data_IF_468462526876
#
_entry.id   IF_468462526876
#
_cell.length_a   1.000
_cell.length_b   1.000
_cell.length_c   1.000
_cell.angle_alpha   90.00
_cell.angle_beta   90.00
_cell.angle_gamma   90.00
#
_symmetry.space_group_name_H-M   'P 1'
#
loop_
_entity.id
_entity.type
_entity.pdbx_description
1 polymer ?
#
# COMPACT_ATOMS: atom_id res chain seq x y z
N UNK A 1 11.06 -26.76 2.00
CA UNK A 1 12.25 -25.90 2.91
C UNK A 1 13.24 -27.25 3.18
N UNK A 2 14.14 -26.61 2.64
CA UNK A 2 15.70 -27.50 3.25
C UNK A 2 15.81 -27.30 4.25
N UNK A 3 16.76 -28.26 5.82
CA UNK A 3 16.98 -28.11 6.83
C UNK A 3 18.64 -26.92 6.32
N UNK A 4 18.78 -27.21 5.56
CA UNK A 4 20.68 -25.91 5.27
C UNK A 4 19.82 -25.03 4.70
N UNK A 5 18.92 -24.11 4.53
CA UNK A 5 18.18 -23.29 4.06
C UNK A 5 18.06 -22.27 5.30
N UNK A 6 17.52 -20.77 5.25
CA UNK A 6 16.93 -20.31 6.20
C UNK A 6 15.91 -20.94 6.76
N UNK A 7 15.67 -20.75 7.99
CA UNK A 7 14.15 -21.58 8.56
C UNK A 7 13.02 -20.74 8.01
N UNK A 8 11.85 -21.81 7.68
CA UNK A 8 10.83 -21.48 7.37
C UNK A 8 9.99 -21.21 8.54
N UNK A 9 10.59 -20.14 9.64
CA UNK A 9 10.08 -19.85 10.58
C UNK A 9 8.73 -19.16 10.47
N UNK A 10 7.61 -18.70 10.17
CA UNK A 10 7.03 -17.86 9.78
C UNK A 10 5.15 -18.70 8.77
N UNK A 11 4.17 -18.57 9.38
CA UNK A 11 2.97 -18.92 8.80
C UNK A 11 2.59 -17.46 7.68
N UNK A 12 2.53 -17.24 6.93
CA UNK A 12 1.97 -16.14 6.23
C UNK A 12 0.31 -16.66 5.38
N UNK A 13 -0.57 -15.88 5.07
CA UNK A 13 -1.73 -16.09 4.02
C UNK A 13 -1.46 -14.80 3.46
N UNK A 14 -2.08 -15.02 2.07
CA UNK A 14 -2.18 -13.46 1.34
C UNK A 14 -3.23 -13.93 0.08
N UNK A 15 -3.60 -12.80 -0.54
CA UNK A 15 -4.32 -12.82 -1.20
C UNK A 15 -3.50 -12.67 -2.63
N UNK A 16 -3.03 -12.60 -3.60
CA UNK A 16 -2.34 -12.24 -4.98
C UNK A 16 -2.82 -11.06 -4.87
N UNK A 17 -2.29 -9.98 -4.96
CA UNK A 17 -2.50 -8.12 -5.06
C UNK A 17 -3.87 -8.36 -6.27
N UNK A 18 -2.89 -8.63 -7.38
CA UNK A 18 -3.86 -8.34 -8.94
C UNK A 18 -5.79 -8.54 -8.72
N UNK A 19 -5.36 -9.69 -7.97
CA UNK A 19 -7.07 -10.91 -7.65
C UNK A 19 -7.81 -10.46 -6.53
N UNK A 20 -7.12 -9.71 -4.84
CA UNK A 20 -7.67 -8.62 -4.36
C UNK A 20 -7.86 -7.49 -5.17
N UNK A 21 -7.30 -6.54 -6.07
CA UNK A 21 -8.12 -5.48 -6.41
C UNK A 21 -9.02 -5.81 -7.31
N UNK A 22 -9.41 -6.55 -7.73
CA UNK A 22 -10.40 -6.59 -8.67
C UNK A 22 -11.53 -7.08 -7.88
N UNK A 23 -11.46 -8.25 -6.93
CA UNK A 23 -12.60 -8.02 -6.01
C UNK A 23 -12.88 -7.04 -5.71
N UNK A 24 -11.85 -6.22 -5.04
CA UNK A 24 -12.20 -5.06 -4.76
C UNK A 24 -12.92 -3.91 -5.27
N UNK A 25 -12.74 -3.76 -6.55
CA UNK A 25 -13.50 -3.02 -7.56
C UNK A 25 -14.34 -3.51 -8.18
N UNK A 26 -14.46 -5.12 -8.33
CA UNK A 26 -16.30 -5.67 -8.45
C UNK A 26 -17.20 -5.40 -7.50
N UNK A 27 -16.50 -5.53 -6.34
CA UNK A 27 -17.55 -5.05 -4.91
C UNK A 27 -18.24 -3.31 -5.21
N UNK A 28 -17.63 -2.31 -5.63
CA UNK A 28 -18.05 -1.30 -6.02
C UNK A 28 -18.62 -1.12 -7.51
N UNK A 29 -18.58 -2.28 -7.91
CA UNK A 29 -19.78 -2.27 -9.06
C UNK A 29 -20.83 -1.13 -9.61
N UNK A 30 -21.35 -1.05 -8.34
CA UNK A 30 -22.82 -0.70 -8.20
C UNK A 30 -22.54 1.18 -8.33
N UNK A 31 -21.78 1.40 -6.98
CA UNK A 31 -21.45 2.84 -6.63
C UNK A 31 -20.21 3.33 -8.22
N UNK A 32 -19.72 2.67 -9.14
CA UNK A 32 -19.10 3.25 -9.83
C UNK A 32 -19.93 3.17 -10.36
N UNK A 33 -20.85 3.11 -11.20
CA UNK A 33 -22.32 2.68 -12.23
C UNK A 33 -22.89 3.76 -11.78
N UNK A 34 -23.63 3.92 -10.34
CA UNK A 34 -24.12 5.03 -9.32
C UNK A 34 -23.38 6.54 -10.47
N UNK A 35 -22.38 6.68 -9.70
CA UNK A 35 -21.30 7.90 -9.75
C UNK A 35 -21.51 8.00 -11.63
N UNK A 36 -21.23 7.65 -12.51
CA UNK A 36 -21.47 7.60 -13.44
C UNK A 36 -22.76 8.22 -13.84
N UNK A 37 -23.45 7.61 -13.89
CA UNK A 37 -25.10 8.11 -14.06
C UNK A 37 -25.44 9.80 -13.22
N UNK A 38 -24.76 9.83 -12.03
CA UNK A 38 -24.93 10.88 -11.70
C UNK A 38 -24.39 12.15 -11.98
N UNK A 39 -23.02 12.15 -12.77
CA UNK A 39 -22.24 12.82 -13.70
C UNK A 39 -22.83 13.36 -14.51
N UNK A 40 -23.80 12.60 -15.45
CA UNK A 40 -24.24 12.53 -16.34
C UNK A 40 -23.61 11.43 -17.96
N UNK A 41 -22.54 11.06 -17.50
CA UNK A 41 -21.32 10.60 -18.17
C UNK A 41 -22.13 9.73 -18.75
N UNK A 42 -22.27 9.28 -20.40
CA UNK A 42 -22.65 7.93 -21.40
C UNK A 42 -21.77 6.75 -21.02
N UNK A 43 -22.06 6.15 -20.35
CA UNK A 43 -21.67 4.13 -20.41
C UNK A 43 -20.92 3.82 -20.98
N UNK A 44 -21.23 4.22 -21.96
CA UNK A 44 -21.03 3.36 -23.56
C UNK A 44 -19.61 3.96 -24.16
N UNK A 45 -19.60 5.26 -23.41
CA UNK A 45 -18.66 5.82 -24.30
C UNK A 45 -17.21 5.91 -23.42
N UNK A 46 -17.29 6.07 -22.26
CA UNK A 46 -16.81 6.07 -20.90
C UNK A 46 -15.75 5.12 -20.67
N UNK A 47 -15.26 3.57 -21.52
CA UNK A 47 -14.74 2.57 -21.95
C UNK A 47 -13.22 2.80 -20.96
N UNK A 48 -12.53 3.71 -20.77
CA UNK A 48 -11.12 4.11 -20.85
C UNK A 48 -10.96 5.31 -19.77
N UNK A 49 -9.51 5.24 -19.79
CA UNK A 49 -9.50 6.83 -18.89
C UNK A 49 -9.70 6.29 -17.33
N UNK A 50 -10.44 5.36 -16.50
CA UNK A 50 -9.98 4.99 -15.44
C UNK A 50 -8.74 5.46 -14.67
N UNK A 51 -8.88 5.83 -13.26
CA UNK A 51 -7.82 5.85 -12.15
C UNK A 51 -8.58 5.68 -10.85
N UNK A 52 -7.80 4.89 -10.38
CA UNK A 52 -8.13 4.01 -8.90
C UNK A 52 -6.99 4.35 -7.86
N UNK A 53 -7.08 5.23 -7.47
CA UNK A 53 -6.37 5.97 -5.86
C UNK A 53 -6.24 4.98 -4.76
N UNK A 54 -5.24 3.78 -4.86
CA UNK A 54 -5.46 2.70 -3.99
C UNK A 54 -4.05 3.11 -2.14
N UNK A 55 -5.44 3.16 -1.36
CA UNK A 55 -4.28 3.39 0.08
C UNK A 55 -3.69 2.28 0.82
N UNK A 56 -2.01 2.20 0.38
CA UNK A 56 -1.80 0.87 1.56
C UNK A 56 -1.43 1.01 2.68
N UNK A 57 -1.59 0.30 3.86
CA UNK A 57 -1.06 0.42 5.12
C UNK A 57 -0.68 -0.97 5.82
N UNK A 58 0.64 -0.67 6.43
CA UNK A 58 0.93 -2.13 7.14
C UNK A 58 1.50 -1.89 8.30
N UNK A 59 1.12 -2.72 9.83
CA UNK A 59 1.18 -2.31 10.56
C UNK A 59 1.82 -3.66 11.34
N UNK A 60 2.61 -3.83 12.96
CA UNK A 60 3.13 -4.84 13.36
C UNK A 60 1.97 -4.91 14.97
N UNK A 61 1.86 -5.85 15.13
CA UNK A 61 1.20 -6.26 15.99
C UNK A 61 1.71 -6.99 16.76
N UNK A 62 2.06 -6.37 18.52
CA UNK A 62 2.31 -7.36 19.55
C UNK A 62 1.67 -8.30 20.08
N UNK A 63 1.58 -8.77 21.47
CA UNK A 63 0.95 -9.66 21.95
C UNK A 63 -0.35 -10.59 21.53
N UNK A 64 0.32 -11.47 20.05
CA UNK A 64 -0.36 -12.46 19.74
C UNK A 64 0.21 -13.84 19.78
N UNK A 65 -0.90 -14.30 21.50
CA UNK A 65 -0.50 -15.60 21.71
C UNK A 65 -0.20 -16.98 20.79
N UNK A 66 0.99 -17.55 20.77
CA UNK A 66 0.85 -18.41 20.25
C UNK A 66 0.00 -19.90 20.65
N UNK A 67 -0.63 -20.33 19.39
CA UNK A 67 -1.34 -21.65 19.65
C UNK A 67 -0.22 -23.06 19.58
N UNK A 68 -0.44 -23.72 20.61
CA UNK A 68 -0.05 -25.23 20.96
C UNK A 68 -0.83 -25.48 19.46
N UNK A 69 -0.05 -26.37 19.03
CA UNK A 69 -0.38 -27.27 17.40
C UNK A 69 1.49 -28.30 17.00
N UNK A 70 0.90 -29.10 15.92
CA UNK A 70 2.02 -29.56 15.14
C UNK A 70 2.77 -28.87 14.54
N UNK A 71 2.75 -27.26 14.46
CA UNK A 71 4.05 -26.36 13.76
C UNK A 71 5.26 -25.81 14.02
N UNK A 72 5.48 -25.09 13.10
CA UNK A 72 6.69 -24.53 13.25
C UNK A 72 6.29 -23.69 14.90
N UNK A 73 7.94 -23.51 15.22
CA UNK A 73 7.56 -22.32 16.93
C UNK A 73 7.81 -21.34 15.69
N UNK A 74 6.55 -20.03 16.14
CA UNK A 74 6.48 -18.72 15.44
C UNK A 74 6.28 -17.84 16.51
N UNK A 75 6.76 -16.41 16.36
CA UNK A 75 6.85 -15.35 16.79
C UNK A 75 5.03 -14.73 17.51
N UNK A 76 5.04 -14.39 18.52
CA UNK A 76 4.05 -13.93 19.32
C UNK A 76 3.71 -12.27 18.78
N UNK A 77 3.73 -12.13 17.64
CA UNK A 77 4.21 -10.95 16.71
C UNK A 77 3.32 -11.23 15.62
N UNK A 78 2.32 -10.69 14.82
CA UNK A 78 2.36 -10.33 13.98
C UNK A 78 2.35 -8.81 12.94
N UNK A 79 2.36 -9.15 11.34
CA UNK A 79 2.29 -8.06 10.51
C UNK A 79 1.03 -8.24 9.75
N UNK A 80 0.39 -7.27 9.64
CA UNK A 80 -0.71 -7.09 8.49
C UNK A 80 -0.48 -6.15 7.65
N UNK A 81 -0.87 -6.53 6.19
CA UNK A 81 -0.62 -5.63 5.57
C UNK A 81 -1.98 -5.53 4.83
N UNK A 82 -2.81 -4.05 4.32
CA UNK A 82 -4.12 -4.40 4.39
C UNK A 82 -4.38 -3.03 2.85
N UNK A 83 -5.21 -2.72 1.98
CA UNK A 83 -5.33 -1.27 1.30
C UNK A 83 -6.63 -1.43 1.42
N UNK A 84 -7.22 0.28 0.61
CA UNK A 84 -8.47 0.42 0.55
C UNK A 84 -8.12 1.19 -0.73
N UNK A 85 -9.86 0.91 -1.26
CA UNK A 85 -9.75 1.96 -2.58
C UNK A 85 -10.01 3.61 -2.13
N UNK A 86 -9.79 4.24 -2.41
CA UNK A 86 -10.37 5.66 -2.04
C UNK A 86 -10.47 6.22 -2.86
N UNK A 87 -10.41 6.20 -4.13
CA UNK A 87 -11.14 6.74 -5.15
C UNK A 87 -11.27 6.13 -6.28
N UNK A 88 -12.37 6.51 -7.42
CA UNK A 88 -12.07 5.88 -9.09
C UNK A 88 -12.44 7.27 -9.50
N UNK A 89 -11.54 7.96 -10.59
CA UNK A 89 -11.52 8.98 -11.07
C UNK A 89 -11.96 8.50 -12.62
N UNK A 90 -11.95 9.22 -13.52
CA UNK A 90 -12.50 8.99 -15.24
C UNK A 90 -11.63 10.15 -15.72
N UNK A 91 -10.65 9.92 -16.78
CA UNK A 91 -10.23 11.15 -17.59
C UNK A 91 -11.04 10.99 -18.65
N UNK A 92 -11.78 12.10 -19.10
CA UNK A 92 -12.65 12.16 -20.00
C UNK A 92 -11.72 12.86 -21.41
N UNK A 93 -11.91 12.50 -22.71
CA UNK A 93 -11.20 12.82 -23.62
C UNK A 93 -11.79 14.31 -23.78
N UNK A 94 -11.03 15.45 -24.22
CA UNK A 94 -11.02 16.63 -24.20
C UNK A 94 -11.17 17.51 -23.13
N UNK A 95 -11.37 17.07 -21.83
CA UNK A 95 -11.47 17.48 -20.37
C UNK A 95 -10.02 17.66 -20.03
N UNK A 96 -9.29 18.92 -19.33
CA UNK A 96 -8.05 18.50 -18.73
C UNK A 96 -7.94 18.32 -17.40
N UNK A 97 -8.87 17.84 -16.36
CA UNK A 97 -9.16 17.83 -14.78
C UNK A 97 -10.30 16.06 -15.07
N UNK A 98 -9.47 15.37 -14.11
CA UNK A 98 -10.01 14.19 -13.79
C UNK A 98 -11.72 14.17 -13.11
N UNK A 99 -12.69 13.60 -13.48
CA UNK A 99 -13.49 13.47 -13.05
C UNK A 99 -13.84 12.53 -11.83
N UNK A 100 -14.12 12.62 -10.42
CA UNK A 100 -14.56 11.98 -9.55
C UNK A 100 -15.61 11.12 -9.54
N UNK A 101 -15.27 9.50 -9.63
CA UNK A 101 -16.77 9.08 -9.69
C UNK A 101 -17.25 8.42 -8.19
N UNK A 102 -16.13 8.34 -7.76
CA UNK A 102 -16.22 7.47 -6.25
C UNK A 102 -15.25 8.02 -5.73
N UNK A 103 -15.50 7.99 -3.77
CA UNK A 103 -14.58 8.73 -3.47
C UNK A 103 -15.07 7.72 -1.71
N UNK A 104 -13.99 7.20 -0.96
CA UNK A 104 -14.56 6.02 0.28
C UNK A 104 -15.18 7.46 1.31
N UNK A 105 -16.41 7.29 1.32
CA UNK A 105 -17.00 8.03 2.61
C UNK A 105 -16.24 8.29 3.98
N UNK A 106 -15.79 7.14 4.20
CA UNK A 106 -15.06 6.57 5.85
C UNK A 106 -13.66 5.90 5.57
N UNK A 107 -13.01 6.64 4.96
CA UNK A 107 -11.38 6.18 4.94
C UNK A 107 -10.84 5.87 5.91
N UNK A 108 -11.40 5.96 7.19
CA UNK A 108 -10.53 5.85 8.16
C UNK A 108 -11.13 4.52 8.96
N UNK A 109 -12.78 3.90 8.55
CA UNK A 109 -13.66 2.89 8.95
C UNK A 109 -12.57 2.02 8.66
N UNK A 110 -12.50 0.84 9.38
CA UNK A 110 -12.25 -0.72 9.46
C UNK A 110 -13.09 -1.71 8.72
N UNK A 111 -14.10 -0.90 7.69
CA UNK A 111 -15.44 -1.72 6.89
C UNK A 111 -14.61 -1.58 5.56
N UNK A 112 -14.02 -0.34 5.45
CA UNK A 112 -13.33 -0.13 3.79
C UNK A 112 -11.81 -0.66 4.56
N UNK A 113 -11.18 -1.24 5.24
CA UNK A 113 -9.76 -1.60 5.32
C UNK A 113 -9.83 -3.08 4.85
N UNK A 114 -9.51 -3.94 3.75
CA UNK A 114 -9.43 -4.90 2.99
C UNK A 114 -8.00 -5.40 3.13
N UNK A 115 -8.06 -6.59 4.05
CA UNK A 115 -7.02 -7.37 4.14
C UNK A 115 -6.15 -8.26 3.33
N UNK A 116 -4.48 -7.55 2.49
CA UNK A 116 -4.29 -8.62 1.76
C UNK A 116 -3.28 -9.70 2.30
N UNK A 117 -2.60 -9.42 3.24
CA UNK A 117 -1.38 -10.15 3.73
C UNK A 117 -1.30 -10.50 5.20
N UNK A 118 -1.42 -11.88 5.91
CA UNK A 118 -1.34 -11.61 7.38
C UNK A 118 -0.29 -12.82 7.61
N UNK A 119 0.43 -12.94 8.50
CA UNK A 119 1.70 -13.36 8.58
C UNK A 119 2.51 -13.29 10.57
N UNK A 120 2.78 -14.16 10.98
CA UNK A 120 3.32 -14.44 12.18
C UNK A 120 5.21 -13.81 11.97
N UNK A 121 5.53 -12.46 11.97
CA UNK A 121 6.34 -11.99 12.07
C UNK A 121 6.83 -10.94 13.13
N UNK A 122 7.54 -10.65 13.68
CA UNK A 122 8.07 -9.63 14.45
C UNK A 122 8.66 -8.46 12.60
N UNK A 123 7.63 -7.23 13.01
CA UNK A 123 8.48 -6.26 12.46
C UNK A 123 9.78 -5.95 12.40
N UNK A 124 10.58 -6.06 13.17
CA UNK A 124 12.15 -5.64 13.80
C UNK A 124 13.05 -6.76 12.73
N UNK A 125 12.21 -7.94 12.60
CA UNK A 125 12.88 -9.10 11.69
C UNK A 125 12.77 -8.86 10.12
N UNK A 126 13.95 -7.82 9.63
CA UNK A 126 14.13 -7.44 8.31
C UNK A 126 13.93 -8.72 6.87
N UNK A 127 14.73 -9.74 8.02
CA UNK A 127 14.89 -11.05 6.89
C UNK A 127 13.60 -11.73 6.56
N UNK A 128 12.75 -11.77 7.94
CA UNK A 128 11.62 -12.52 7.15
C UNK A 128 10.87 -11.95 6.95
N UNK A 129 10.67 -10.24 7.25
CA UNK A 129 9.39 -9.48 7.00
C UNK A 129 9.97 -9.05 4.91
N UNK A 130 10.85 -8.90 4.85
CA UNK A 130 11.19 -8.30 3.32
C UNK A 130 10.84 -9.85 2.50
N UNK A 131 11.46 -11.18 3.13
CA UNK A 131 10.85 -12.26 2.23
C UNK A 131 9.59 -12.46 1.92
N UNK A 132 8.45 -12.33 2.94
CA UNK A 132 6.87 -12.14 2.99
C UNK A 132 6.70 -10.89 2.33
N UNK A 133 7.09 -9.66 2.47
CA UNK A 133 6.12 -8.81 1.49
C UNK A 133 6.96 -8.43 -0.21
N UNK A 134 8.18 -8.77 0.02
CA UNK A 134 8.54 -9.06 -1.44
C UNK A 134 7.78 -9.03 -2.84
N UNK A 135 7.50 -10.22 -2.90
CA UNK A 135 6.23 -10.65 -3.75
C UNK A 135 5.00 -9.48 -4.01
N UNK A 136 4.40 -8.94 -3.01
CA UNK A 136 3.43 -7.93 -3.06
C UNK A 136 3.98 -6.74 -3.50
N UNK A 137 5.47 -6.21 -2.95
CA UNK A 137 6.18 -5.05 -3.78
C UNK A 137 6.34 -5.40 -5.00
N UNK A 138 7.26 -6.64 -5.70
CA UNK A 138 6.68 -6.68 -6.82
C UNK A 138 5.66 -6.91 -7.80
N UNK A 139 4.52 -7.41 -7.04
CA UNK A 139 3.13 -7.74 -7.88
C UNK A 139 2.81 -5.81 -7.85
N UNK A 140 2.73 -4.76 -7.23
CA UNK A 140 2.22 -4.07 -6.90
C UNK A 140 3.33 -3.02 -8.29
N UNK A 141 4.21 -2.87 -8.32
CA UNK A 141 4.91 -2.19 -9.44
C UNK A 141 4.90 -2.81 -10.63
N UNK A 142 4.53 -4.31 -10.74
CA UNK A 142 4.32 -4.51 -11.98
C UNK A 142 2.88 -3.75 -12.61
N UNK A 143 1.99 -3.50 -11.43
CA UNK A 143 1.05 -2.95 -11.95
C UNK A 143 0.85 -1.69 -12.13
N UNK A 144 1.86 -0.80 -11.64
CA UNK A 144 1.99 0.43 -12.10
C UNK A 144 2.37 1.05 -13.07
N UNK A 145 2.61 0.18 -14.22
CA UNK A 145 3.15 0.20 -15.39
C UNK A 145 1.86 -0.50 -16.75
N UNK A 146 0.83 -1.25 -15.87
CA UNK A 146 -0.14 -2.24 -16.34
C UNK A 146 -1.74 -1.28 -16.47
N UNK A 147 -2.06 -2.25 -17.53
CA UNK A 147 -3.50 -1.51 -17.74
C UNK A 147 -4.60 -2.64 -17.07
N UNK A 148 -5.54 -2.57 -15.93
CA UNK A 148 -6.80 -3.87 -15.91
C UNK A 148 -7.89 -3.90 -16.74
N UNK A 149 -8.33 -4.59 -17.08
CA UNK A 149 -9.22 -4.56 -18.36
C UNK A 149 -9.78 -5.46 -17.09
N UNK A 150 -11.35 -4.67 -16.84
CA UNK A 150 -12.44 -5.83 -16.26
C UNK A 150 -13.46 -5.09 -16.41
N UNK A 151 -14.60 -5.90 -16.30
CA UNK A 151 -16.40 -5.75 -17.09
C UNK A 151 -17.02 -5.30 -15.86
N UNK A 152 -17.03 -3.86 -15.96
CA UNK A 152 -18.25 -3.31 -14.99
C UNK A 152 -19.18 -2.75 -16.18
N UNK A 153 -20.76 -2.77 -15.05
CA UNK A 153 -22.16 -2.73 -15.79
C UNK A 153 -22.02 -3.21 -17.08
N UNK A 154 -21.30 -4.68 -17.41
CA UNK A 154 -21.61 -4.90 -18.64
C UNK A 154 -20.61 -5.11 -19.41
N UNK A 155 -19.84 -3.75 -19.67
CA UNK A 155 -19.11 -3.67 -20.65
C UNK A 155 -17.37 -3.34 -20.11
N UNK A 156 -16.19 -4.10 -20.92
CA UNK A 156 -15.22 -3.86 -20.60
C UNK A 156 -14.66 -2.46 -20.62
N UNK A 157 -13.60 -2.06 -19.21
CA UNK A 157 -13.37 -1.01 -19.07
C UNK A 157 -12.43 -0.86 -18.72
N UNK A 158 -11.19 -0.24 -18.85
CA UNK A 158 -9.66 -0.02 -18.68
C UNK A 158 -9.52 0.97 -17.16
N UNK A 159 -8.56 0.17 -16.43
CA UNK A 159 -8.17 1.30 -15.63
C UNK A 159 -6.75 0.75 -14.86
N UNK A 160 -6.37 2.09 -14.47
CA UNK A 160 -4.91 2.58 -13.99
C UNK A 160 -5.05 2.40 -12.27
N UNK A 161 -3.78 1.90 -11.23
CA UNK A 161 -3.53 1.79 -10.12
C UNK A 161 -2.31 3.36 -9.55
N UNK A 162 -3.08 3.69 -8.88
CA UNK A 162 -2.07 4.70 -8.38
C UNK A 162 -2.24 4.23 -6.79
N UNK A 163 -1.41 4.05 -6.21
CA UNK A 163 -0.70 3.14 -4.77
C UNK A 163 -0.45 4.13 -4.18
N UNK A 164 -0.72 4.56 -3.44
CA UNK A 164 -0.04 5.71 -2.10
C UNK A 164 0.33 4.69 -0.38
N UNK A 165 0.91 4.81 -0.32
CA UNK A 165 1.58 3.94 0.70
C UNK A 165 1.54 4.88 2.21
N UNK A 166 0.01 5.19 2.85
CA UNK A 166 0.45 6.11 4.05
C UNK A 166 0.00 5.45 5.16
N UNK A 167 -0.69 4.63 5.25
CA UNK A 167 -0.51 4.01 6.64
C UNK A 167 0.42 2.74 6.91
N UNK A 168 1.05 3.68 7.45
CA UNK A 168 2.49 3.22 8.07
C UNK A 168 2.89 3.76 9.24
N UNK A 169 3.41 3.26 10.68
CA UNK A 169 4.11 4.08 11.38
C UNK A 169 5.52 4.71 10.94
N UNK A 170 5.72 5.89 11.76
CA UNK A 170 7.07 6.63 11.37
C UNK A 170 8.49 5.13 11.66
N UNK A 171 8.22 4.47 12.39
CA UNK A 171 9.16 2.88 12.91
C UNK A 171 8.97 1.94 11.59
N UNK A 172 7.76 2.01 10.75
CA UNK A 172 8.01 0.91 9.83
C UNK A 172 8.32 1.91 8.18
N UNK A 173 8.08 2.94 8.59
CA UNK A 173 8.46 3.95 7.40
C UNK A 173 10.72 3.68 7.37
N UNK A 174 10.64 4.20 8.59
CA UNK A 174 11.99 4.05 8.95
C UNK A 174 12.85 2.92 8.18
N UNK A 175 12.25 1.61 8.70
CA UNK A 175 13.05 0.15 8.57
C UNK A 175 12.83 0.18 7.04
N UNK A 176 11.86 0.45 6.62
CA UNK A 176 11.09 -0.17 5.11
C UNK A 176 12.10 0.72 3.94
N UNK A 177 12.62 2.48 4.18
CA UNK A 177 13.17 3.24 3.63
C UNK A 177 14.55 3.26 3.99
N UNK A 178 15.26 2.56 4.90
CA UNK A 178 16.45 2.24 5.18
C UNK A 178 17.16 3.38 5.91
N UNK A 179 15.98 4.06 6.35
CA UNK A 179 16.54 5.32 7.45
C UNK A 179 17.00 4.44 8.97
N UNK A 180 18.34 5.20 9.61
CA UNK A 180 18.11 5.28 10.95
C UNK A 180 17.04 5.17 11.74
N UNK A 181 16.63 4.43 12.53
CA UNK A 181 15.71 4.31 13.93
C UNK A 181 15.35 5.76 14.37
N UNK A 182 14.05 5.97 15.26
CA UNK A 182 13.31 7.17 15.23
C UNK A 182 14.34 7.78 16.83
N UNK A 183 15.08 7.17 17.26
CA UNK A 183 15.92 7.89 18.38
C UNK A 183 17.29 8.67 17.57
N UNK A 184 17.26 8.82 16.21
CA UNK A 184 19.06 9.31 15.82
C UNK A 184 18.83 10.80 16.02
N UNK A 185 19.83 11.12 15.54
CA UNK A 185 20.22 12.62 15.13
C UNK A 185 19.58 13.35 13.60
N UNK A 186 19.49 12.42 12.92
CA UNK A 186 18.23 12.86 11.69
C UNK A 186 16.91 12.38 11.50
N UNK A 187 15.74 13.07 12.35
CA UNK A 187 14.26 13.05 12.88
C UNK A 187 13.50 13.39 12.16
N UNK A 188 13.65 13.59 10.87
CA UNK A 188 12.59 13.87 9.63
C UNK A 188 13.04 12.50 8.79
N UNK A 189 11.60 11.61 8.51
CA UNK A 189 11.80 10.91 6.48
C UNK A 189 11.04 11.89 5.96
N UNK A 190 10.87 13.19 5.82
CA UNK A 190 10.81 13.72 4.60
C UNK A 190 12.02 14.79 4.61
N UNK A 191 12.56 15.11 5.38
CA UNK A 191 14.04 16.23 5.34
C UNK A 191 14.99 15.88 5.49
N UNK A 192 16.30 16.77 5.45
CA UNK A 192 17.44 16.30 5.84
C UNK A 192 17.68 16.94 7.27
N UNK A 193 17.20 17.94 7.98
CA UNK A 193 17.39 18.64 9.03
C UNK A 193 18.06 17.38 10.10
N UNK A 194 18.88 17.62 11.11
CA UNK A 194 19.59 17.00 12.17
C UNK A 194 18.22 17.91 13.64
N UNK A 195 18.28 16.91 14.62
CA UNK A 195 17.77 17.24 15.64
C UNK A 195 17.93 18.75 16.56
N UNK A 196 19.49 19.19 16.33
CA UNK A 196 20.20 20.25 16.51
C UNK A 196 19.51 21.64 15.82
N UNK A 197 19.28 21.23 14.68
CA UNK A 197 19.19 22.30 13.09
C UNK A 197 17.84 22.63 13.69
N UNK A 198 16.39 21.87 13.51
CA UNK A 198 15.13 21.22 13.76
C UNK A 198 14.95 22.04 15.06
N UNK A 199 15.52 22.04 16.19
CA UNK A 199 15.65 23.17 17.21
C UNK A 199 15.85 24.50 17.07
N UNK A 200 16.35 24.72 16.17
CA UNK A 200 17.13 25.94 16.12
C UNK A 200 16.02 26.90 14.85
N UNK A 201 15.03 26.25 14.05
CA UNK A 201 14.47 26.37 13.11
C UNK A 201 13.41 25.62 13.37
N UNK A 202 11.71 25.57 13.65
CA UNK A 202 11.31 24.48 13.65
C UNK A 202 10.14 24.27 12.47
N UNK A 203 9.91 25.94 11.61
CA UNK A 203 8.56 25.71 11.00
C UNK A 203 9.32 26.13 9.31
N UNK A 204 10.52 26.16 9.07
CA UNK A 204 11.24 26.29 7.82
C UNK A 204 12.03 25.17 7.35
N UNK A 205 11.36 24.16 6.86
CA UNK A 205 11.44 23.14 6.18
C UNK A 205 10.93 23.11 4.71
N UNK A 206 12.13 21.70 4.08
CA UNK A 206 11.40 21.69 2.67
C UNK A 206 11.54 20.50 2.64
N UNK A 207 10.34 19.41 1.91
CA UNK A 207 10.54 17.94 1.84
C UNK A 207 11.91 17.98 0.87
N UNK A 208 12.64 16.82 0.80
CA UNK A 208 14.02 16.67 0.04
C UNK A 208 13.86 15.23 -0.32
N UNK A 209 13.83 14.35 0.78
CA UNK A 209 13.74 12.82 0.83
C UNK A 209 12.50 12.24 0.00
N UNK A 210 12.44 11.54 -0.78
CA UNK A 210 11.83 10.63 -1.60
C UNK A 210 12.58 8.89 -1.71
N UNK A 211 11.80 8.23 -2.18
CA UNK A 211 12.22 6.39 -2.09
C UNK A 211 13.57 6.47 -2.89
N UNK A 212 13.23 7.30 -4.68
CA UNK A 212 14.55 7.01 -5.32
C UNK A 212 15.80 7.61 -5.09
N UNK A 213 15.70 9.27 -3.93
CA UNK A 213 16.84 9.73 -3.77
C UNK A 213 17.48 8.50 -2.53
N UNK A 214 16.79 8.28 -1.68
CA UNK A 214 16.80 7.05 -0.82
C UNK A 214 17.59 5.84 -1.39
N UNK A 215 17.58 5.42 -2.20
CA UNK A 215 18.00 4.56 -3.24
C UNK A 215 19.28 4.64 -3.44
N UNK A 216 19.77 6.15 -4.19
CA UNK A 216 21.04 6.47 -4.42
C UNK A 216 21.74 6.68 -3.36
N UNK A 217 21.40 7.83 -2.05
CA UNK A 217 22.09 7.56 -1.17
C UNK A 217 22.49 6.30 -0.81
N UNK A 218 21.77 5.46 -0.50
CA UNK A 218 22.44 3.89 -0.04
C UNK A 218 23.50 3.60 -1.38
N UNK A 219 23.52 3.52 -2.51
CA UNK A 219 24.58 3.18 -3.01
C UNK A 219 26.12 4.23 -3.32
N UNK A 220 25.87 5.51 -2.53
CA UNK A 220 26.71 6.57 -2.28
C UNK A 220 27.68 5.89 -0.96
N UNK A 221 26.94 4.73 -0.03
CA UNK A 221 27.14 4.76 1.50
C UNK A 221 27.97 3.53 1.40
#
# INVERSE_FOLDING_TARGET
>A
SSVDDAPADTITRRFRYDVALVSALKDLEEDIMEGLRERGLEDSACTSGFSVMIKESCDGMGDVSEKHGGGPVVPEKAVRYSFTVMSVSLRVEDEEEDVTIFTEPKPNSELSCKPLCLTFVDESDHETLTAVLGPIVAERDAMKESRLILSIGGLPRSFRFHFRGTGYDEKMVREMEGLEASGSTYVCTLCDSTRAEASQNMVLHSITRSHDENLERYEIW
#
